data_IF_612532942531
#
_entry.id   IF_612532942531
#
_cell.length_a   1.000
_cell.length_b   1.000
_cell.length_c   1.000
_cell.angle_alpha   90.00
_cell.angle_beta   90.00
_cell.angle_gamma   90.00
#
_symmetry.space_group_name_H-M   'P 1'
#
loop_
_entity.id
_entity.type
_entity.pdbx_description
1 polymer ?
#
# COMPACT_ATOMS: atom_id res chain seq x y z
N UNK A 1 33.78 21.95 -21.24
CA UNK A 1 33.09 22.92 -22.51
C UNK A 1 31.93 22.09 -23.14
N UNK A 2 31.03 22.00 -23.00
CA UNK A 2 29.81 21.08 -23.66
C UNK A 2 29.81 21.60 -25.14
N UNK A 3 29.56 20.66 -25.64
CA UNK A 3 29.27 20.76 -27.59
C UNK A 3 28.32 21.23 -27.74
N UNK A 4 27.58 21.08 -29.62
CA UNK A 4 26.43 21.83 -29.49
C UNK A 4 25.19 20.56 -29.14
N UNK A 5 25.88 19.24 -29.64
CA UNK A 5 24.36 18.05 -29.00
C UNK A 5 24.43 18.43 -27.97
N UNK A 6 25.41 18.51 -26.67
CA UNK A 6 25.45 18.42 -25.34
C UNK A 6 24.40 19.71 -24.53
N UNK A 7 24.56 20.99 -25.44
CA UNK A 7 23.93 21.90 -24.98
C UNK A 7 22.21 21.27 -25.25
N UNK A 8 21.71 20.90 -26.48
CA UNK A 8 20.68 20.20 -27.09
C UNK A 8 20.38 18.88 -26.15
N UNK A 9 21.11 18.45 -25.45
CA UNK A 9 20.78 17.33 -24.29
C UNK A 9 20.81 17.43 -23.28
N UNK A 10 21.60 18.10 -22.42
CA UNK A 10 21.60 18.84 -21.04
C UNK A 10 20.11 19.25 -20.58
N UNK A 11 19.46 20.10 -21.15
CA UNK A 11 17.87 19.99 -20.46
C UNK A 11 17.10 18.96 -20.25
N UNK A 12 17.12 18.04 -21.55
CA UNK A 12 16.28 16.63 -21.45
C UNK A 12 16.90 15.98 -20.17
N UNK A 13 17.84 15.96 -20.35
CA UNK A 13 18.78 14.89 -18.94
C UNK A 13 18.06 15.28 -18.00
N UNK A 14 18.08 16.60 -17.61
CA UNK A 14 18.00 17.29 -16.51
C UNK A 14 16.29 17.08 -16.33
N UNK A 15 15.48 17.12 -17.12
CA UNK A 15 13.81 16.74 -16.79
C UNK A 15 13.68 15.26 -16.66
N UNK A 16 14.62 14.33 -17.43
CA UNK A 16 14.61 12.81 -17.20
C UNK A 16 14.87 13.06 -15.43
N UNK A 17 16.29 12.97 -15.13
CA UNK A 17 16.33 13.19 -13.80
C UNK A 17 15.18 14.02 -12.08
N UNK A 18 14.92 15.06 -13.21
CA UNK A 18 13.72 15.16 -12.30
C UNK A 18 12.40 14.61 -11.99
N UNK A 19 12.22 14.16 -13.17
CA UNK A 19 11.17 13.19 -13.28
C UNK A 19 11.57 11.66 -12.49
N UNK A 20 12.57 11.35 -12.49
CA UNK A 20 13.32 9.79 -11.71
C UNK A 20 13.04 10.31 -10.32
N UNK A 21 13.20 11.54 -9.97
CA UNK A 21 13.22 11.97 -8.36
C UNK A 21 12.20 12.12 -8.23
N UNK A 22 10.88 12.75 -8.87
CA UNK A 22 9.46 12.83 -8.52
C UNK A 22 8.79 11.37 -8.29
N UNK A 23 9.17 10.15 -9.23
CA UNK A 23 9.24 9.17 -9.02
C UNK A 23 9.33 8.31 -7.67
N UNK A 24 10.74 8.65 -7.21
CA UNK A 24 11.06 8.32 -6.26
C UNK A 24 10.45 8.71 -4.42
N UNK A 25 9.96 9.88 -4.65
CA UNK A 25 9.78 10.88 -3.98
C UNK A 25 7.84 10.19 -3.65
N UNK A 26 7.37 9.90 -4.46
CA UNK A 26 5.95 9.16 -4.67
C UNK A 26 5.90 8.05 -4.12
N UNK A 27 7.02 6.91 -3.83
CA UNK A 27 7.16 6.21 -2.79
C UNK A 27 7.63 5.82 -1.80
N UNK A 28 8.06 7.05 -1.36
CA UNK A 28 8.97 7.23 0.40
C UNK A 28 8.63 6.99 0.84
N UNK A 29 7.38 7.19 1.01
CA UNK A 29 6.67 7.15 2.49
C UNK A 29 5.66 6.24 1.92
N UNK A 30 5.80 4.73 2.15
CA UNK A 30 5.02 3.09 1.91
C UNK A 30 4.27 3.28 3.32
N UNK A 31 3.39 4.62 3.21
CA UNK A 31 2.24 3.91 4.48
C UNK A 31 0.91 3.66 3.46
N UNK A 32 1.09 2.56 2.65
CA UNK A 32 0.04 1.64 2.13
C UNK A 32 -0.67 1.17 3.14
N UNK A 33 -2.37 1.22 2.80
CA UNK A 33 -3.18 0.66 3.94
C UNK A 33 -3.13 -0.64 3.77
N UNK A 34 -2.71 -1.58 4.70
CA UNK A 34 -2.99 -3.38 4.77
C UNK A 34 -4.36 -3.27 4.77
N UNK A 35 -5.15 -4.40 3.73
CA UNK A 35 -6.23 -4.66 3.46
C UNK A 35 -6.90 -5.68 4.03
N UNK A 36 -7.47 -6.11 4.97
CA UNK A 36 -7.76 -7.55 5.50
C UNK A 36 -9.40 -7.11 5.35
N UNK A 37 -9.66 -8.50 4.56
CA UNK A 37 -11.28 -9.48 5.22
C UNK A 37 -11.25 -10.73 6.12
N UNK A 38 -11.73 -10.13 7.53
CA UNK A 38 -12.45 -11.40 8.14
C UNK A 38 -13.44 -12.27 8.02
N UNK A 39 -13.73 -12.83 8.65
CA UNK A 39 -15.13 -14.13 8.51
C UNK A 39 -15.90 -13.01 10.04
N UNK A 40 -17.20 -12.97 10.04
CA UNK A 40 -17.64 -12.42 10.81
C UNK A 40 -17.21 -12.92 12.41
N UNK A 41 -16.73 -13.80 12.95
CA UNK A 41 -16.41 -14.77 13.92
C UNK A 41 -14.98 -14.14 14.39
N UNK A 42 -13.87 -13.87 13.03
CA UNK A 42 -12.75 -13.52 13.58
C UNK A 42 -12.78 -11.81 13.81
N UNK A 43 -13.22 -11.06 12.77
CA UNK A 43 -13.17 -10.07 12.17
C UNK A 43 -14.39 -9.08 14.01
N UNK A 44 -15.51 -9.42 14.45
CA UNK A 44 -15.68 -8.88 15.25
C UNK A 44 -15.16 -9.35 16.72
N UNK A 45 -14.32 -10.64 16.97
CA UNK A 45 -14.20 -11.09 18.40
C UNK A 45 -12.31 -11.51 18.55
N UNK A 46 -11.31 -11.63 17.31
CA UNK A 46 -10.32 -11.47 17.21
C UNK A 46 -9.50 -10.06 16.48
N UNK A 47 -10.01 -9.27 16.11
CA UNK A 47 -9.12 -8.53 15.28
C UNK A 47 -9.14 -7.11 15.42
N UNK A 48 -10.12 -6.84 17.06
CA UNK A 48 -10.34 -5.52 17.54
C UNK A 48 -9.17 -5.54 18.35
N UNK A 49 -8.66 -5.98 19.12
CA UNK A 49 -7.62 -6.33 19.99
C UNK A 49 -6.62 -6.14 19.38
N UNK A 50 -6.25 -7.25 18.09
CA UNK A 50 -4.85 -7.09 16.81
C UNK A 50 -4.93 -5.39 16.33
N UNK A 51 -5.81 -5.11 16.36
CA UNK A 51 -5.74 -3.79 15.41
C UNK A 51 -5.57 -2.71 16.25
N UNK A 52 -5.95 -2.63 17.60
CA UNK A 52 -5.88 -1.74 18.38
C UNK A 52 -3.93 -1.72 19.05
N UNK A 53 -3.72 -2.80 19.09
CA UNK A 53 -2.20 -3.25 19.25
C UNK A 53 -1.60 -2.61 17.97
N UNK A 54 -1.67 -3.26 16.69
CA UNK A 54 -0.93 -2.64 15.74
C UNK A 54 -0.80 -0.91 15.28
N UNK A 55 -2.03 -0.33 15.46
CA UNK A 55 -2.29 1.09 15.34
C UNK A 55 -1.10 1.91 16.58
N UNK A 56 -1.08 1.25 17.80
CA UNK A 56 -0.01 1.43 18.99
C UNK A 56 1.17 1.54 18.67
N UNK A 57 1.50 0.70 17.94
CA UNK A 57 3.35 -0.08 17.37
C UNK A 57 3.52 0.61 15.99
N UNK A 58 2.14 1.09 14.94
CA UNK A 58 2.14 1.44 13.79
C UNK A 58 1.46 2.89 13.22
N UNK A 59 1.60 3.74 13.96
CA UNK A 59 -0.06 4.65 14.31
C UNK A 59 0.43 5.48 12.88
N UNK A 60 1.28 5.46 11.64
CA UNK A 60 1.23 5.97 10.54
C UNK A 60 1.11 5.13 9.42
N UNK A 61 0.75 3.89 9.69
CA UNK A 61 0.65 2.76 8.89
C UNK A 61 -0.93 2.13 9.03
N UNK A 62 -2.00 2.75 7.86
CA UNK A 62 -3.27 2.54 8.04
C UNK A 62 -3.93 1.02 7.91
N UNK A 63 -4.55 0.70 8.62
CA UNK A 63 -5.38 -0.59 8.52
C UNK A 63 -6.89 -0.53 7.99
N UNK A 64 -6.97 -1.28 6.75
CA UNK A 64 -9.00 -1.61 6.10
C UNK A 64 -8.89 -3.13 6.37
N UNK A 65 -10.01 -2.93 7.43
CA UNK A 65 -10.92 -3.97 7.70
C UNK A 65 -12.25 -4.03 6.67
N UNK A 66 -12.34 -5.28 6.15
CA UNK A 66 -14.33 -5.44 5.95
C UNK A 66 -14.30 -7.39 6.84
N UNK A 67 -15.70 -6.97 6.45
CA UNK A 67 -15.98 -8.25 7.73
C UNK A 67 -17.40 -9.07 6.78
N UNK A 68 -17.34 -10.05 6.70
CA UNK A 68 -18.58 -10.89 6.24
C UNK A 68 -18.16 -12.76 6.39
N UNK A 69 -18.70 -13.29 5.19
CA UNK A 69 -19.09 -14.67 5.52
C UNK A 69 -17.50 -15.16 4.79
N UNK A 70 -17.02 -16.56 4.90
CA UNK A 70 -16.13 -17.04 4.77
C UNK A 70 -15.73 -17.25 2.96
N UNK A 71 -16.96 -17.21 2.35
CA UNK A 71 -17.09 -17.13 1.23
C UNK A 71 -16.96 -16.00 0.27
N UNK A 72 -17.27 -14.51 0.52
CA UNK A 72 -16.66 -13.60 0.81
C UNK A 72 -15.32 -13.20 0.86
N UNK A 73 -14.62 -13.78 1.81
CA UNK A 73 -13.15 -13.56 2.28
C UNK A 73 -12.46 -14.40 1.34
N UNK A 74 -12.90 -15.79 1.26
CA UNK A 74 -12.08 -16.00 -0.10
C UNK A 74 -12.35 -15.38 -1.54
N UNK A 75 -13.31 -14.74 -1.53
CA UNK A 75 -13.36 -14.14 -3.38
C UNK A 75 -12.44 -13.15 -3.06
N UNK A 76 -12.57 -12.02 -1.83
CA UNK A 76 -11.67 -11.13 -1.66
C UNK A 76 -10.51 -11.36 -2.24
N UNK A 77 -10.09 -12.24 -1.42
CA UNK A 77 -8.44 -13.10 -1.46
C UNK A 77 -8.15 -13.38 -3.08
N UNK A 78 -9.54 -13.86 -3.83
CA UNK A 78 -9.13 -14.40 -5.16
C UNK A 78 -8.93 -13.16 -6.27
N UNK A 79 -9.66 -12.51 -6.14
CA UNK A 79 -9.47 -11.23 -6.60
C UNK A 79 -8.65 -9.84 -6.22
N UNK A 80 -8.12 -10.29 -5.87
CA UNK A 80 -6.77 -9.48 -5.49
C UNK A 80 -7.35 -8.11 -4.38
N UNK A 81 -8.56 -8.32 -3.56
CA UNK A 81 -9.61 -6.84 -3.09
C UNK A 81 -8.70 -6.65 -1.77
N UNK A 82 -8.12 -8.15 -1.03
CA UNK A 82 -7.82 -7.43 0.02
C UNK A 82 -6.28 -8.63 0.15
N UNK A 83 -5.38 -8.00 0.61
CA UNK A 83 -4.00 -8.31 1.05
C UNK A 83 -4.07 -9.22 2.04
N UNK A 84 -5.07 -9.78 2.90
CA UNK A 84 -4.86 -10.52 3.57
C UNK A 84 -6.53 -11.14 4.29
N UNK A 85 -6.92 -12.62 3.83
CA UNK A 85 -8.26 -13.49 4.21
C UNK A 85 -7.72 -13.95 5.74
N UNK A 86 -9.02 -13.89 6.70
CA UNK A 86 -9.23 -15.06 7.71
C UNK A 86 -10.40 -15.73 7.91
N UNK A 87 -10.39 -16.87 7.75
CA UNK A 87 -11.98 -17.46 7.80
C UNK A 87 -11.42 -18.42 9.13
N UNK A 88 -12.57 -19.15 9.49
CA UNK A 88 -12.66 -20.40 10.70
C UNK A 88 -12.86 -21.97 9.68
#
# INVERSE_FOLDING_TARGET
VVNEHGRLLYPRALALLEQAVEIEQLFREDNGAIRIYASSTIGNYILPAVIARYRHDYPQLPIELSVGNSQDVMQAVLDFRVDIGFIE
#
